data_IF_758598423251
#
_entry.id   IF_758598423251
#
_cell.length_a   1.000
_cell.length_b   1.000
_cell.length_c   1.000
_cell.angle_alpha   90.00
_cell.angle_beta   90.00
_cell.angle_gamma   90.00
#
_symmetry.space_group_name_H-M   'P 1'
#
loop_
_entity.id
_entity.type
_entity.pdbx_description
1 polymer ?
#
# COMPACT_ATOMS: atom_id res chain seq x y z
N UNK A 1 -6.79 33.20 -15.26
CA UNK A 1 -5.67 32.79 -15.58
C UNK A 1 -5.33 31.46 -15.52
N UNK A 2 -4.99 30.94 -16.14
CA UNK A 2 -4.89 29.14 -16.79
C UNK A 2 -3.81 28.26 -15.87
N UNK A 3 -4.39 27.77 -14.77
CA UNK A 3 -3.80 27.07 -14.06
C UNK A 3 -3.34 25.58 -14.78
N UNK A 4 -1.91 25.41 -14.37
CA UNK A 4 -2.37 23.83 -14.81
C UNK A 4 -1.90 22.70 -13.03
N UNK A 5 -2.94 22.28 -12.99
CA UNK A 5 -3.22 20.76 -11.79
C UNK A 5 -2.73 19.58 -12.44
N UNK A 6 -2.05 19.33 -11.00
CA UNK A 6 -1.61 17.93 -11.29
C UNK A 6 -2.49 16.51 -10.82
N UNK A 7 -3.11 15.76 -11.54
CA UNK A 7 -4.32 14.49 -11.30
C UNK A 7 -3.11 13.26 -10.50
N UNK A 8 -2.34 13.00 -10.94
CA UNK A 8 -1.38 12.04 -10.37
C UNK A 8 -0.06 13.39 -9.74
N UNK A 9 0.72 12.12 -9.13
CA UNK A 9 2.05 12.25 -8.73
C UNK A 9 3.31 12.62 -9.50
N UNK A 10 3.16 13.62 -9.72
CA UNK A 10 4.85 14.22 -11.02
C UNK A 10 5.58 14.45 -10.63
N UNK A 11 7.10 13.80 -10.36
CA UNK A 11 7.82 14.61 -10.17
C UNK A 11 8.54 15.56 -11.47
N UNK A 12 8.92 16.16 -11.36
CA UNK A 12 9.78 17.29 -12.26
C UNK A 12 10.63 18.44 -11.57
N UNK A 13 11.74 18.32 -12.05
CA UNK A 13 12.78 19.49 -11.24
C UNK A 13 13.19 18.93 -9.93
N UNK A 14 12.98 17.71 -9.74
CA UNK A 14 13.16 17.20 -7.87
C UNK A 14 12.47 17.83 -6.86
N UNK A 15 11.13 18.63 -7.90
CA UNK A 15 10.11 18.77 -6.84
C UNK A 15 8.66 17.59 -6.92
N UNK A 16 8.19 17.10 -6.04
CA UNK A 16 7.28 15.85 -6.49
C UNK A 16 6.26 16.92 -6.22
N UNK A 17 5.41 17.12 -7.41
CA UNK A 17 3.67 17.37 -7.04
C UNK A 17 2.65 15.81 -7.28
N UNK A 18 2.27 16.36 -5.96
CA UNK A 18 1.07 15.95 -5.76
C UNK A 18 -0.47 16.14 -6.72
N UNK A 19 -1.51 15.14 -6.21
CA UNK A 19 -2.84 15.59 -7.19
C UNK A 19 -3.55 16.84 -6.29
N UNK A 20 -3.31 17.81 -6.94
CA UNK A 20 -3.93 19.20 -6.69
C UNK A 20 -3.56 20.26 -6.93
N UNK A 21 -1.66 19.75 -6.52
CA UNK A 21 -0.59 20.85 -6.85
C UNK A 21 -0.73 21.59 -8.07
N UNK A 22 -0.41 22.66 -8.18
CA UNK A 22 -0.06 23.53 -9.60
C UNK A 22 1.67 23.24 -10.54
N UNK A 23 1.33 23.30 -11.42
CA UNK A 23 2.48 22.42 -12.26
C UNK A 23 3.26 24.02 -12.51
N UNK A 24 4.37 24.42 -13.15
CA UNK A 24 4.71 25.28 -13.43
C UNK A 24 4.67 25.14 -14.79
N UNK A 25 4.05 25.91 -15.76
CA UNK A 25 4.18 26.33 -17.05
C UNK A 25 5.53 26.78 -17.80
N UNK A 26 6.77 26.59 -17.65
CA UNK A 26 7.67 27.19 -17.80
C UNK A 26 8.29 26.24 -19.20
N UNK A 27 7.80 25.51 -19.34
CA UNK A 27 8.22 24.41 -20.45
C UNK A 27 6.99 23.57 -21.20
N UNK A 28 6.87 24.12 -22.86
CA UNK A 28 5.54 23.98 -23.56
C UNK A 28 4.92 22.74 -23.33
N UNK A 29 6.39 21.83 -23.72
CA UNK A 29 6.46 20.52 -24.07
C UNK A 29 6.23 19.64 -23.23
N UNK A 30 6.55 20.23 -21.80
CA UNK A 30 6.52 18.76 -20.80
C UNK A 30 4.78 19.07 -20.08
N UNK A 31 3.94 20.54 -20.08
CA UNK A 31 2.81 21.00 -19.97
C UNK A 31 1.85 20.01 -21.20
N UNK A 32 2.58 19.99 -22.40
CA UNK A 32 1.56 18.67 -23.83
C UNK A 32 1.89 17.17 -23.31
N UNK A 33 2.95 17.01 -22.41
CA UNK A 33 3.23 15.44 -22.42
C UNK A 33 2.57 14.89 -21.32
N UNK A 34 1.92 16.08 -20.05
CA UNK A 34 1.27 15.94 -19.05
C UNK A 34 -0.54 15.64 -19.61
N UNK A 35 -0.66 16.76 -20.62
CA UNK A 35 -2.21 17.17 -20.76
C UNK A 35 -2.12 15.50 -21.85
N UNK A 36 -1.89 14.90 -22.22
CA UNK A 36 -1.47 14.22 -23.69
C UNK A 36 -1.58 12.56 -22.57
N UNK A 37 -0.73 12.67 -21.79
CA UNK A 37 -0.84 11.26 -20.59
C UNK A 37 -1.96 11.76 -19.51
N UNK A 38 -2.90 12.18 -19.70
CA UNK A 38 -4.16 12.76 -18.87
C UNK A 38 -3.16 12.70 -17.27
N UNK A 39 -1.86 12.88 -17.19
CA UNK A 39 -1.46 13.31 -15.59
C UNK A 39 -1.50 14.69 -15.16
N UNK A 40 -2.20 15.47 -15.54
CA UNK A 40 -2.49 17.03 -15.32
C UNK A 40 -3.90 17.63 -16.15
N UNK A 41 -4.27 18.67 -15.39
CA UNK A 41 -5.49 19.27 -16.19
C UNK A 41 -5.52 21.01 -16.43
N UNK A 42 -5.87 21.46 -16.97
CA UNK A 42 -5.79 22.60 -17.31
C UNK A 42 -7.23 23.21 -16.61
N UNK A 43 -7.16 23.88 -15.61
CA UNK A 43 -8.28 24.69 -14.92
C UNK A 43 -8.07 26.32 -14.82
N UNK A 44 -9.40 26.43 -15.23
CA UNK A 44 -9.88 27.96 -15.67
C UNK A 44 -10.04 28.70 -14.46
N UNK A 45 -10.54 29.87 -13.62
CA UNK A 45 -10.61 30.31 -12.96
C UNK A 45 -12.43 30.02 -12.51
N UNK A 46 -13.25 29.66 -13.14
CA UNK A 46 -14.20 29.78 -12.78
C UNK A 46 -15.04 27.97 -12.25
N UNK A 47 -14.20 27.02 -11.89
CA UNK A 47 -14.25 25.63 -11.68
C UNK A 47 -13.65 25.37 -10.39
N UNK A 48 -13.23 26.28 -9.84
CA UNK A 48 -12.51 26.06 -7.94
C UNK A 48 -13.41 25.40 -7.33
N UNK A 49 -14.42 24.50 -7.43
CA UNK A 49 -15.14 23.78 -6.22
C UNK A 49 -15.13 22.28 -6.25
N UNK A 50 -14.35 21.66 -7.25
CA UNK A 50 -14.19 20.19 -7.39
C UNK A 50 -12.97 19.48 -7.34
N UNK A 51 -11.70 19.91 -6.75
CA UNK A 51 -10.77 18.78 -6.62
C UNK A 51 -10.17 18.50 -5.09
N UNK A 52 -10.60 19.45 -4.41
CA UNK A 52 -10.22 19.18 -2.79
C UNK A 52 -10.42 17.89 -2.06
N UNK A 53 -11.49 16.81 -2.56
CA UNK A 53 -12.32 15.67 -2.32
C UNK A 53 -11.76 14.23 -2.53
N UNK A 54 -10.86 14.17 -2.27
CA UNK A 54 -10.49 12.48 -2.94
C UNK A 54 -9.23 12.41 -2.84
N UNK A 55 -8.76 12.51 -1.39
CA UNK A 55 -7.05 11.73 -0.82
C UNK A 55 -8.06 10.54 -0.23
N UNK A 56 -8.41 9.39 -1.03
CA UNK A 56 -8.17 8.10 -0.94
C UNK A 56 -7.43 7.99 0.54
N UNK A 57 -8.05 7.85 1.48
CA UNK A 57 -7.27 7.16 2.78
C UNK A 57 -6.58 6.02 2.39
N UNK A 58 -5.50 6.14 2.03
CA UNK A 58 -4.89 4.26 2.17
C UNK A 58 -5.49 3.34 2.96
N UNK A 59 -6.29 2.44 2.52
CA UNK A 59 -6.59 1.35 3.49
C UNK A 59 -5.41 0.59 4.08
N UNK A 60 -5.40 1.28 5.64
CA UNK A 60 -3.92 0.74 6.30
C UNK A 60 -4.79 -0.84 6.95
N UNK A 61 -3.76 -1.64 6.06
CA UNK A 61 -4.19 -3.34 6.88
C UNK A 61 -3.87 -3.05 8.08
N UNK A 62 -5.16 -3.54 9.07
CA UNK A 62 -4.52 -4.03 10.22
C UNK A 62 -3.89 -5.06 10.69
N UNK A 63 -2.85 -4.97 11.43
CA UNK A 63 -1.69 -6.07 11.70
C UNK A 63 -2.55 -7.39 12.68
N UNK A 64 -2.68 -8.47 11.78
CA UNK A 64 -3.02 -9.48 12.62
C UNK A 64 -2.09 -10.49 13.33
N UNK A 65 -2.14 -11.21 14.45
CA UNK A 65 -0.83 -11.86 15.11
C UNK A 65 -1.57 -12.81 15.09
N UNK A 66 -0.73 -13.80 14.77
CA UNK A 66 -1.19 -15.59 14.90
C UNK A 66 -1.44 -15.95 16.71
N UNK A 67 -2.50 -16.59 16.21
CA UNK A 67 -2.91 -17.27 17.98
C UNK A 67 -1.58 -18.47 18.82
N UNK A 68 -1.57 -18.19 20.01
CA UNK A 68 -0.59 -18.79 20.59
C UNK A 68 -0.66 -20.60 19.91
N UNK A 69 0.63 -20.90 19.85
CA UNK A 69 0.57 -22.20 19.76
C UNK A 69 -0.06 -23.05 21.20
N UNK A 70 -0.36 -23.99 20.90
CA UNK A 70 -0.96 -25.07 21.92
C UNK A 70 0.64 -25.59 23.03
N UNK A 71 0.60 -25.01 23.92
CA UNK A 71 1.43 -25.84 24.82
C UNK A 71 1.75 -27.35 25.24
N UNK A 72 2.82 -27.79 24.26
CA UNK A 72 2.81 -29.34 24.30
C UNK A 72 3.17 -30.03 25.80
N UNK A 73 2.10 -30.74 26.23
CA UNK A 73 1.83 -31.24 27.76
C UNK A 73 3.17 -32.47 27.57
N UNK A 74 4.63 -32.41 28.01
CA UNK A 74 5.22 -33.18 28.38
C UNK A 74 4.81 -33.94 29.18
N UNK A 75 4.04 -35.37 29.49
CA UNK A 75 4.27 -35.86 30.58
C UNK A 75 5.70 -37.16 31.13
N UNK A 76 6.04 -36.46 31.67
CA UNK A 76 7.41 -37.58 32.36
C UNK A 76 6.55 -38.76 32.60
N UNK A 77 7.47 -39.79 32.18
CA UNK A 77 7.57 -41.38 32.33
C UNK A 77 7.98 -41.23 33.35
N UNK A 78 7.33 -42.05 34.14
CA UNK A 78 7.58 -42.38 35.48
C UNK A 78 7.22 -44.08 36.18
N UNK A 79 6.70 -44.37 35.02
CA UNK A 79 6.75 -46.33 35.38
C UNK A 79 7.67 -46.75 34.44
N UNK A 80 8.67 -47.91 35.36
CA UNK A 80 9.21 -49.05 34.69
C UNK A 80 8.59 -49.44 33.51
N UNK A 81 7.61 -49.95 33.28
CA UNK A 81 6.69 -50.55 32.17
C UNK A 81 6.71 -50.16 31.18
N UNK A 82 7.05 -48.74 30.64
CA UNK A 82 7.24 -48.29 29.38
C UNK A 82 8.44 -48.27 28.93
N UNK A 83 9.91 -49.24 29.51
CA UNK A 83 10.59 -49.40 29.15
C UNK A 83 11.31 -50.77 28.04
N UNK A 84 9.80 -51.29 27.88
CA UNK A 84 10.03 -52.69 27.15
C UNK A 84 9.40 -52.76 25.81
N UNK A 85 10.86 -52.90 24.93
CA UNK A 85 10.23 -52.69 23.30
C UNK A 85 9.13 -53.77 22.81
N UNK A 86 7.90 -53.96 21.98
CA UNK A 86 7.16 -54.45 21.99
C UNK A 86 8.04 -55.52 20.78
N UNK A 87 8.24 -56.68 21.29
CA UNK A 87 8.57 -57.71 19.73
C UNK A 87 7.28 -57.58 19.35
N UNK A 88 7.79 -57.90 17.88
CA UNK A 88 7.31 -58.34 16.49
C UNK A 88 6.32 -59.39 16.63
N UNK A 89 4.69 -59.58 16.59
CA UNK A 89 4.27 -60.74 16.45
C UNK A 89 4.19 -60.91 15.28
N UNK A 90 4.77 -62.07 14.90
CA UNK A 90 4.84 -63.04 13.12
C UNK A 90 2.81 -62.80 13.17
N UNK A 91 3.20 -63.21 11.76
CA UNK A 91 2.17 -63.57 11.04
C UNK A 91 2.58 -63.77 9.76
#
# INVERSE_FOLDING_TARGET
MQKLIAINYILYLSKQYKPGDELPQNDVAMKNAWLEAGTAKLQNDESVEIIEGKQKKKAKAKPVTAPAGLTGKSVPKTSEDDLIGKLPKKK
#
